data_IF_631301768178
#
_entry.id   IF_631301768178
#
_cell.length_a   1.000
_cell.length_b   1.000
_cell.length_c   1.000
_cell.angle_alpha   90.00
_cell.angle_beta   90.00
_cell.angle_gamma   90.00
#
_symmetry.space_group_name_H-M   'P 1'
#
loop_
_entity.id
_entity.type
_entity.pdbx_description
1 polymer ?
#
# COMPACT_ATOMS: atom_id res chain seq x y z
N UNK A 1 -13.75 29.44 48.86
CA UNK A 1 -14.15 28.18 47.96
C UNK A 1 -14.75 29.01 46.58
N UNK A 2 -14.56 28.50 45.74
CA UNK A 2 -15.22 28.45 43.99
C UNK A 2 -14.36 28.53 43.46
N UNK A 3 -13.92 26.73 42.82
CA UNK A 3 -12.98 26.50 41.81
C UNK A 3 -14.28 26.54 40.65
N UNK A 4 -14.23 27.36 39.76
CA UNK A 4 -14.92 27.10 38.24
C UNK A 4 -14.18 25.56 37.65
N UNK A 5 -15.52 24.62 37.44
CA UNK A 5 -14.76 23.45 36.75
C UNK A 5 -14.90 23.76 35.24
N UNK A 6 -13.38 23.12 35.05
CA UNK A 6 -13.01 23.09 33.35
C UNK A 6 -13.86 21.73 33.08
N UNK A 7 -15.12 21.40 32.38
CA UNK A 7 -15.87 20.68 31.82
C UNK A 7 -14.67 20.91 30.45
N UNK A 8 -13.53 19.72 30.25
CA UNK A 8 -13.78 18.96 28.68
C UNK A 8 -14.15 17.78 29.12
N UNK A 9 -15.18 17.46 28.79
CA UNK A 9 -15.70 16.23 27.95
C UNK A 9 -16.06 16.14 26.25
N UNK A 10 -14.84 16.18 25.46
CA UNK A 10 -14.70 16.22 24.21
C UNK A 10 -14.04 15.25 23.99
N UNK A 11 -13.85 13.87 24.35
CA UNK A 11 -13.14 12.99 23.43
C UNK A 11 -13.57 13.41 22.47
N UNK A 12 -12.36 13.87 21.20
CA UNK A 12 -12.29 14.22 19.96
C UNK A 12 -12.27 12.69 19.34
N UNK A 13 -13.14 11.48 19.08
CA UNK A 13 -12.83 10.61 18.19
C UNK A 13 -12.99 11.45 16.80
N UNK A 14 -11.51 10.98 16.72
CA UNK A 14 -11.24 10.86 15.05
C UNK A 14 -11.86 9.81 14.56
N UNK A 15 -12.40 9.92 13.65
CA UNK A 15 -13.53 8.72 13.08
C UNK A 15 -12.51 8.55 11.87
N UNK A 16 -11.53 7.72 11.95
CA UNK A 16 -10.58 7.35 10.99
C UNK A 16 -11.59 6.52 9.82
N UNK A 17 -11.26 7.31 8.74
CA UNK A 17 -12.39 6.63 7.24
C UNK A 17 -11.46 5.49 6.91
N UNK A 18 -11.87 4.08 7.57
CA UNK A 18 -11.20 3.14 6.48
C UNK A 18 -12.09 2.82 4.92
N UNK A 19 -11.18 2.16 4.28
CA UNK A 19 -11.95 1.95 3.05
C UNK A 19 -13.25 0.84 3.42
N UNK A 20 -14.10 0.96 2.42
CA UNK A 20 -14.85 -0.03 2.53
C UNK A 20 -14.43 -1.25 1.49
N UNK A 21 -14.52 -2.77 2.26
CA UNK A 21 -14.00 -4.08 1.51
C UNK A 21 -15.02 -4.18 0.77
N UNK A 22 -16.51 -3.88 1.01
CA UNK A 22 -17.68 -4.65 0.00
C UNK A 22 -17.27 -4.33 -1.79
N UNK A 23 -17.44 -5.97 -2.78
CA UNK A 23 -16.24 -5.49 -3.64
C UNK A 23 -17.35 -4.57 -4.37
N UNK A 24 -17.50 -3.29 -5.17
CA UNK A 24 -18.10 -2.95 -6.66
C UNK A 24 -17.73 -2.64 -7.45
N UNK A 25 -18.65 -2.85 -8.32
CA UNK A 25 -17.98 -3.13 -9.70
C UNK A 25 -17.53 -1.24 -10.03
N UNK A 26 -16.35 -1.70 -10.45
CA UNK A 26 -15.32 -0.19 -10.92
C UNK A 26 -15.74 -0.27 -12.86
N UNK A 27 -15.74 1.52 -12.98
CA UNK A 27 -15.44 1.36 -14.79
C UNK A 27 -14.60 0.51 -14.77
N UNK A 28 -14.45 -0.14 -16.38
CA UNK A 28 -13.54 -0.99 -17.16
C UNK A 28 -12.52 0.08 -17.86
N UNK A 29 -10.89 0.02 -17.43
CA UNK A 29 -10.27 0.56 -18.19
C UNK A 29 -9.41 -0.04 -19.15
N UNK A 30 -8.79 -0.08 -20.13
CA UNK A 30 -7.74 -0.27 -21.25
C UNK A 30 -6.78 1.07 -21.49
N UNK A 31 -5.90 0.90 -21.14
CA UNK A 31 -4.69 2.08 -21.82
C UNK A 31 -3.64 1.21 -21.82
N UNK A 32 -3.02 2.11 -22.85
CA UNK A 32 -1.54 1.72 -22.63
C UNK A 32 -0.29 1.45 -21.26
N UNK A 33 -1.14 2.13 -20.48
CA UNK A 33 -0.88 2.05 -19.24
C UNK A 33 -1.01 2.44 -17.70
N UNK A 34 -2.54 1.95 -18.00
CA UNK A 34 -3.32 1.43 -16.74
C UNK A 34 -4.54 0.62 -17.42
N UNK A 35 -4.88 -0.66 -16.73
CA UNK A 35 -5.85 -1.61 -16.72
C UNK A 35 -6.95 -1.84 -15.75
N UNK A 36 -8.08 -1.96 -15.71
CA UNK A 36 -9.08 -2.37 -14.10
C UNK A 36 -10.21 -3.08 -15.06
N UNK A 37 -9.79 -4.80 -14.65
CA UNK A 37 -10.94 -5.27 -15.28
C UNK A 37 -11.60 -5.99 -14.26
N UNK A 38 -11.40 -6.04 -13.57
CA UNK A 38 -12.08 -6.51 -11.59
C UNK A 38 -13.28 -5.74 -10.88
N UNK A 39 -13.98 -5.80 -9.97
CA UNK A 39 -14.40 -4.95 -9.23
C UNK A 39 -13.32 -4.45 -7.99
N UNK A 40 -14.10 -3.73 -7.02
CA UNK A 40 -12.64 -3.29 -6.20
C UNK A 40 -13.22 -2.93 -5.04
N UNK A 41 -12.75 -3.19 -4.21
CA UNK A 41 -11.52 -4.40 -4.40
C UNK A 41 -11.99 -5.56 -4.61
N UNK A 42 -10.80 -6.22 -5.15
CA UNK A 42 -10.77 -7.34 -5.88
C UNK A 42 -11.50 -8.38 -4.63
N UNK A 43 -12.89 -9.27 -4.96
CA UNK A 43 -13.14 -10.40 -4.06
C UNK A 43 -12.30 -11.02 -3.59
N UNK A 44 -11.71 -11.66 -4.80
CA UNK A 44 -10.53 -13.03 -3.97
C UNK A 44 -9.26 -12.29 -2.98
N UNK A 45 -9.40 -10.99 -2.80
CA UNK A 45 -8.47 -10.40 -1.87
C UNK A 45 -8.98 -10.09 -0.42
N UNK A 46 -10.13 -9.90 -0.42
CA UNK A 46 -11.37 -9.91 0.96
C UNK A 46 -10.25 -10.27 1.84
N UNK A 47 -9.94 -11.83 2.03
CA UNK A 47 -9.79 -12.53 2.97
C UNK A 47 -8.02 -11.88 3.31
N UNK A 48 -7.57 -11.53 2.28
CA UNK A 48 -5.64 -11.22 2.65
C UNK A 48 -6.32 -9.90 3.20
N UNK A 49 -7.16 -8.89 2.85
CA UNK A 49 -7.26 -7.55 3.60
C UNK A 49 -8.03 -7.23 5.09
N UNK A 50 -9.22 -8.72 5.00
CA UNK A 50 -9.78 -8.91 6.61
C UNK A 50 -8.46 -9.23 7.53
N UNK A 51 -7.82 -10.34 6.84
CA UNK A 51 -6.50 -10.65 7.64
C UNK A 51 -5.44 -9.64 8.13
N UNK A 52 -5.22 -8.63 7.36
CA UNK A 52 -4.29 -7.26 7.72
C UNK A 52 -5.59 -6.61 8.81
N UNK A 53 -6.48 -6.19 8.49
CA UNK A 53 -7.32 -5.00 9.32
C UNK A 53 -7.51 -6.04 10.82
N UNK A 54 -7.20 -7.67 10.90
CA UNK A 54 -6.78 -8.36 12.33
C UNK A 54 -5.90 -8.03 12.78
N UNK A 55 -4.51 -8.00 11.97
CA UNK A 55 -3.49 -7.92 12.83
C UNK A 55 -2.57 -7.12 12.67
N UNK A 56 -2.99 -5.71 12.01
CA UNK A 56 -2.39 -5.11 11.96
C UNK A 56 -2.86 -3.40 12.58
N UNK A 57 -2.10 -2.54 12.98
CA UNK A 57 -2.74 -1.61 13.78
C UNK A 57 -3.33 -0.52 13.19
N UNK A 58 -4.66 0.02 13.81
CA UNK A 58 -5.69 1.01 12.90
C UNK A 58 -5.03 1.85 12.02
N UNK A 59 -3.80 2.68 12.79
CA UNK A 59 -2.92 3.30 11.63
C UNK A 59 -2.42 2.76 10.12
N UNK A 60 -2.37 1.50 9.83
CA UNK A 60 -2.16 0.87 8.49
C UNK A 60 -3.24 1.02 7.76
N UNK A 61 -4.37 1.11 8.57
CA UNK A 61 -5.93 0.59 7.60
C UNK A 61 -6.33 1.53 6.84
N UNK A 62 -5.93 3.02 6.33
CA UNK A 62 -6.00 4.08 5.91
C UNK A 62 -5.59 4.18 4.64
N UNK A 63 -5.04 2.63 3.60
CA UNK A 63 -4.26 2.90 2.29
C UNK A 63 -5.48 2.05 1.86
N UNK A 64 -5.82 2.32 0.37
CA UNK A 64 -6.49 1.88 -0.68
C UNK A 64 -6.34 -0.06 -0.30
N UNK A 65 -7.82 -0.23 -0.29
CA UNK A 65 -7.73 -1.73 -0.28
C UNK A 65 -6.89 -2.43 -1.45
N UNK A 66 -6.10 -2.77 -1.72
CA UNK A 66 -5.46 -2.83 -3.14
C UNK A 66 -3.97 -3.87 -2.77
N UNK A 67 -4.06 -5.09 -3.33
CA UNK A 67 -3.11 -6.08 -3.07
C UNK A 67 -2.25 -6.06 -4.10
N UNK A 68 -0.92 -5.76 -3.84
CA UNK A 68 0.17 -5.55 -5.03
C UNK A 68 0.59 -7.17 -4.93
N UNK A 69 0.99 -7.10 -6.17
CA UNK A 69 1.77 -8.70 -6.36
C UNK A 69 2.92 -8.33 -7.40
N UNK A 70 3.07 -7.42 -7.69
CA UNK A 70 4.30 -6.75 -9.01
C UNK A 70 4.66 -5.64 -9.05
N UNK A 71 5.16 -4.84 -9.36
CA UNK A 71 5.32 -3.28 -9.57
C UNK A 71 6.57 -3.35 -10.58
N UNK A 72 6.72 -2.42 -11.86
CA UNK A 72 7.75 -1.91 -13.16
C UNK A 72 7.76 -0.54 -13.34
N UNK A 73 8.73 0.38 -13.37
CA UNK A 73 8.55 1.78 -13.46
C UNK A 73 7.64 2.37 -12.54
N UNK A 74 6.67 2.65 -13.34
CA UNK A 74 5.99 3.56 -12.36
C UNK A 74 4.42 2.71 -12.46
N UNK A 75 4.58 1.63 -12.72
CA UNK A 75 3.41 0.61 -12.74
C UNK A 75 3.11 -0.17 -11.64
N UNK A 76 2.29 -0.48 -10.91
CA UNK A 76 1.88 -1.50 -9.96
C UNK A 76 0.69 -2.84 -10.74
N UNK A 77 0.58 -3.94 -10.05
CA UNK A 77 0.12 -4.59 -10.74
C UNK A 77 -0.40 -5.51 -9.86
N UNK A 78 -1.83 -6.26 -10.13
CA UNK A 78 -1.90 -7.50 -8.76
C UNK A 78 -2.22 -8.34 -9.69
N UNK A 79 -2.52 -9.85 -8.68
CA UNK A 79 -2.59 -11.09 -9.09
C UNK A 79 -3.53 -11.37 -10.32
N UNK A 80 -4.67 -10.40 -10.31
CA UNK A 80 -5.83 -10.54 -10.95
C UNK A 80 -6.26 -9.84 -12.69
N UNK A 81 -4.81 -8.80 -12.82
CA UNK A 81 -5.24 -8.61 -14.15
C UNK A 81 -5.15 -6.76 -14.07
N UNK A 82 -5.32 -6.47 -12.79
CA UNK A 82 -5.29 -5.09 -12.97
C UNK A 82 -4.12 -3.88 -13.12
N UNK A 83 -3.77 -2.75 -13.57
CA UNK A 83 -2.87 -2.10 -13.64
C UNK A 83 -3.07 -0.64 -13.18
N UNK A 84 -2.43 0.06 -12.11
CA UNK A 84 -2.53 1.15 -11.76
C UNK A 84 -0.99 1.81 -12.45
N UNK A 85 -0.82 3.26 -12.10
CA UNK A 85 -0.50 4.06 -12.34
C UNK A 85 0.09 4.69 -10.70
N UNK A 86 1.39 4.12 -10.63
CA UNK A 86 1.77 5.17 -9.31
C UNK A 86 2.17 6.48 -9.07
N UNK A 87 2.02 7.19 -8.22
CA UNK A 87 1.86 8.63 -8.19
C UNK A 87 2.36 8.68 -7.08
N UNK A 88 2.67 7.93 -6.33
CA UNK A 88 3.43 7.85 -4.49
C UNK A 88 4.89 7.78 -4.83
N UNK A 89 5.66 6.92 -5.64
CA UNK A 89 6.66 6.63 -5.70
C UNK A 89 7.20 5.47 -4.47
N UNK A 90 6.29 4.82 -3.75
CA UNK A 90 6.10 4.41 -2.78
C UNK A 90 6.70 5.23 -1.01
N UNK A 91 6.23 6.44 -1.08
CA UNK A 91 6.96 7.75 -0.97
C UNK A 91 8.23 8.46 -0.87
N UNK A 92 8.20 8.84 -1.89
CA UNK A 92 9.28 9.19 -2.73
C UNK A 92 10.51 8.14 -2.76
N UNK A 93 10.46 7.07 -2.28
CA UNK A 93 11.29 5.45 -2.25
C UNK A 93 11.89 5.07 -3.50
N UNK A 94 10.84 4.80 -4.32
CA UNK A 94 11.24 4.03 -5.63
C UNK A 94 10.91 4.90 -6.89
N UNK A 95 11.98 6.44 -6.66
CA UNK A 95 12.15 7.16 -7.58
C UNK A 95 12.83 6.97 -8.80
N UNK A 96 13.96 5.57 -9.18
CA UNK A 96 14.52 5.23 -9.61
C UNK A 96 13.78 4.57 -10.93
N UNK A 97 12.32 4.22 -10.77
CA UNK A 97 11.44 2.96 -10.57
C UNK A 97 11.04 1.81 -9.94
N UNK A 98 10.09 1.19 -9.63
CA UNK A 98 9.88 -0.10 -8.94
C UNK A 98 10.73 -1.20 -10.07
N UNK A 99 11.69 -1.94 -9.62
CA UNK A 99 12.01 -3.13 -10.25
C UNK A 99 12.94 -3.11 -11.08
N UNK A 100 13.77 -1.70 -11.00
CA UNK A 100 14.66 -1.34 -11.89
C UNK A 100 15.93 -2.24 -11.80
N UNK A 101 16.27 -2.38 -12.98
CA UNK A 101 17.14 -3.97 -13.50
C UNK A 101 18.75 -3.55 -12.92
N UNK A 102 18.77 -2.26 -12.89
CA UNK A 102 20.70 -2.58 -12.53
C UNK A 102 20.10 -2.32 -11.22
N UNK A 103 19.31 -2.48 -10.08
CA UNK A 103 19.09 -2.01 -9.10
C UNK A 103 18.80 -3.61 -8.69
N UNK A 104 18.15 -4.11 -9.09
CA UNK A 104 18.07 -5.74 -8.93
C UNK A 104 19.08 -6.57 -9.46
N UNK A 105 19.95 -6.15 -10.17
CA UNK A 105 20.72 -7.10 -10.70
C UNK A 105 22.48 -6.63 -9.33
N UNK A 106 22.27 -5.44 -9.23
CA UNK A 106 23.26 -4.93 -7.62
C UNK A 106 23.09 -6.16 -6.45
N UNK A 107 21.27 -5.68 -6.59
CA UNK A 107 20.91 -6.67 -4.90
C UNK A 107 21.54 -8.13 -4.86
N UNK A 108 21.29 -8.34 -6.16
CA UNK A 108 21.13 -10.04 -6.55
C UNK A 108 22.68 -10.20 -6.20
N UNK A 109 23.80 -10.03 -7.03
CA UNK A 109 25.11 -9.85 -7.27
C UNK A 109 25.33 -9.73 -5.29
N UNK A 110 25.11 -8.82 -4.92
CA UNK A 110 25.27 -8.38 -3.46
C UNK A 110 24.93 -9.46 -2.12
N UNK A 111 23.55 -10.38 -2.94
CA UNK A 111 23.76 -11.33 -2.05
C UNK A 111 24.68 -12.69 -2.28
N UNK A 112 24.82 -12.92 -3.38
CA UNK A 112 25.83 -13.52 -3.65
C UNK A 112 27.46 -13.65 -3.25
N UNK A 113 27.66 -12.21 -2.36
CA UNK A 113 28.79 -11.65 -1.55
C UNK A 113 29.31 -12.19 -0.28
N UNK A 114 29.91 -12.36 0.69
CA UNK A 114 29.96 -12.64 1.91
C UNK A 114 30.14 -11.32 2.62
N UNK A 115 29.78 -10.35 2.04
CA UNK A 115 29.72 -8.93 2.98
C UNK A 115 28.35 -8.43 3.11
N UNK A 116 27.28 -8.55 4.03
CA UNK A 116 26.02 -8.29 3.32
C UNK A 116 25.82 -7.40 4.29
N UNK A 117 26.26 -6.57 5.51
CA UNK A 117 26.49 -5.63 5.99
C UNK A 117 27.86 -5.46 7.39
N UNK A 118 28.76 -4.07 6.98
CA UNK A 118 29.16 -3.65 7.57
C UNK A 118 29.00 -2.18 8.22
N UNK A 119 29.45 -2.78 9.60
CA UNK A 119 29.39 -1.13 10.13
C UNK A 119 31.35 -0.48 10.64
N UNK A 120 31.03 0.41 10.51
CA UNK A 120 32.38 1.36 10.29
C UNK A 120 33.38 1.09 10.47
N UNK A 121 33.55 0.41 9.12
CA UNK A 121 35.20 0.49 8.66
C UNK A 121 35.47 0.04 7.35
#
# INVERSE_FOLDING_TARGET
MGHLPFHSTGTIRIKMRHFDLTPCAAPQVETLLRRIVTPLPVPESIPILEKLHRHEPVSMQGQPPIVWDRAEGFQVFDAWGNCWIDWSSGVLVANAGHSRREVMDAIVSQTASSLLNNYCF
#
